data_IF_470627758869
#
_entry.id   IF_470627758869
#
_cell.length_a   1.000
_cell.length_b   1.000
_cell.length_c   1.000
_cell.angle_alpha   90.00
_cell.angle_beta   90.00
_cell.angle_gamma   90.00
#
_symmetry.space_group_name_H-M   'P 1'
#
loop_
_entity.id
_entity.type
_entity.pdbx_description
1 polymer ?
#
# COMPACT_ATOMS: atom_id res chain seq x y z
N UNK A 1 -15.77 -2.05 13.85
CA UNK A 1 -14.07 -1.49 13.20
C UNK A 1 -13.57 -2.76 12.54
N UNK A 2 -13.76 -3.04 11.14
CA UNK A 2 -13.66 -4.20 10.33
C UNK A 2 -11.86 -4.33 10.53
N UNK A 3 -10.94 -4.90 10.29
CA UNK A 3 -9.72 -5.58 10.04
C UNK A 3 -9.82 -5.59 8.21
N UNK A 4 -8.88 -4.85 7.24
CA UNK A 4 -9.01 -5.18 6.55
C UNK A 4 -7.50 -4.94 5.79
N UNK A 5 -7.11 -5.94 5.13
CA UNK A 5 -5.62 -6.24 3.87
C UNK A 5 -5.92 -5.47 2.93
N UNK A 6 -4.85 -4.95 2.03
CA UNK A 6 -4.74 -5.15 0.59
C UNK A 6 -3.68 -5.56 0.67
N UNK A 7 -3.37 -6.64 -0.48
CA UNK A 7 -2.02 -7.09 -1.45
C UNK A 7 -2.72 -7.43 -2.69
N UNK A 8 -1.22 -6.95 -3.20
CA UNK A 8 -1.31 -6.98 -4.82
C UNK A 8 -0.86 -8.22 -5.09
N UNK A 9 -0.64 -9.02 -6.47
CA UNK A 9 -0.27 -9.38 -7.58
C UNK A 9 -0.29 -9.41 -9.05
N UNK A 10 0.34 -10.15 -9.44
CA UNK A 10 0.97 -10.62 -10.81
C UNK A 10 0.36 -11.67 -11.88
N UNK A 11 -1.04 -11.41 -12.61
CA UNK A 11 -1.11 -12.94 -13.38
C UNK A 11 -1.04 -12.99 -15.13
N UNK A 12 -0.46 -13.82 -14.93
CA UNK A 12 0.07 -14.05 -16.42
C UNK A 12 -1.88 -14.43 -17.26
N UNK A 13 -1.78 -13.58 -18.24
CA UNK A 13 -2.70 -13.77 -18.82
C UNK A 13 -2.71 -14.27 -20.20
N UNK A 14 -3.41 -15.02 -20.92
CA UNK A 14 -3.32 -15.27 -22.12
C UNK A 14 -2.82 -14.66 -23.25
N UNK A 15 -2.13 -15.00 -24.14
CA UNK A 15 -1.20 -14.05 -25.14
C UNK A 15 -2.38 -13.92 -26.44
N UNK A 16 -3.45 -12.78 -26.00
CA UNK A 16 -4.43 -12.93 -27.01
C UNK A 16 -4.85 -11.33 -27.44
N UNK A 17 -4.72 -11.06 -28.78
CA UNK A 17 -4.30 -9.50 -29.21
C UNK A 17 -5.63 -8.71 -28.40
N UNK A 18 -6.39 -9.07 -28.08
CA UNK A 18 -7.64 -8.20 -27.10
C UNK A 18 -7.25 -7.90 -26.01
N UNK A 19 -6.75 -9.28 -25.17
CA UNK A 19 -5.98 -9.05 -24.25
C UNK A 19 -4.49 -8.16 -23.74
N UNK A 20 -3.72 -8.46 -24.69
CA UNK A 20 -2.80 -7.35 -24.62
C UNK A 20 -3.39 -5.90 -25.26
N UNK A 21 -4.37 -5.53 -25.69
CA UNK A 21 -4.78 -4.33 -25.66
C UNK A 21 -5.08 -3.35 -24.60
N UNK A 22 -6.14 -4.66 -23.73
CA UNK A 22 -6.12 -4.01 -22.67
C UNK A 22 -5.35 -4.13 -21.45
N UNK A 23 -4.62 -4.80 -21.20
CA UNK A 23 -4.06 -5.18 -20.27
C UNK A 23 -2.58 -5.37 -20.39
N UNK A 24 -2.31 -5.12 -21.46
CA UNK A 24 -0.25 -4.83 -22.33
C UNK A 24 0.06 -6.06 -21.99
N UNK A 25 1.55 -6.19 -22.30
CA UNK A 25 2.70 -7.17 -22.92
C UNK A 25 3.88 -6.54 -22.34
N UNK A 26 4.51 -7.47 -21.52
CA UNK A 26 5.97 -7.51 -20.82
C UNK A 26 7.19 -8.33 -21.83
N UNK A 27 8.13 -7.98 -22.28
CA UNK A 27 8.86 -9.22 -22.80
C UNK A 27 9.71 -9.75 -21.52
N UNK A 28 9.66 -10.81 -21.36
CA UNK A 28 10.93 -11.65 -20.12
C UNK A 28 12.13 -12.50 -20.68
N UNK A 29 12.98 -12.67 -19.97
CA UNK A 29 14.38 -13.32 -20.29
C UNK A 29 15.49 -12.66 -20.70
N UNK A 30 16.68 -12.84 -20.66
CA UNK A 30 18.15 -12.50 -20.78
C UNK A 30 17.92 -11.47 -22.65
N UNK A 31 17.42 -12.11 -23.06
CA UNK A 31 16.82 -11.23 -24.35
C UNK A 31 15.56 -10.85 -24.70
N UNK A 32 14.67 -10.66 -24.04
CA UNK A 32 13.23 -9.69 -23.58
C UNK A 32 12.84 -10.66 -25.11
N UNK A 33 12.95 -11.96 -25.55
CA UNK A 33 12.21 -12.71 -26.14
C UNK A 33 11.13 -13.38 -25.85
N UNK A 34 10.40 -13.43 -24.61
CA UNK A 34 9.08 -13.93 -24.23
C UNK A 34 8.30 -13.33 -23.73
N UNK A 35 7.56 -12.51 -25.05
CA UNK A 35 6.40 -11.73 -24.46
C UNK A 35 5.04 -12.71 -23.99
N UNK A 36 5.09 -12.14 -22.36
CA UNK A 36 3.82 -12.27 -21.84
C UNK A 36 2.44 -11.17 -21.76
N UNK A 37 1.72 -11.32 -21.71
CA UNK A 37 0.33 -10.58 -21.28
C UNK A 37 0.22 -10.80 -19.68
N UNK A 38 0.28 -9.83 -19.38
CA UNK A 38 0.00 -9.62 -17.66
C UNK A 38 -1.11 -8.79 -17.28
N UNK A 39 -1.17 -8.98 -16.02
CA UNK A 39 -2.47 -7.46 -15.28
C UNK A 39 -2.24 -7.39 -14.10
N UNK A 40 -1.95 -6.57 -13.46
CA UNK A 40 -2.06 -6.11 -12.02
C UNK A 40 -2.96 -6.69 -11.64
N UNK A 41 -3.40 -7.51 -10.01
CA UNK A 41 -4.36 -7.77 -9.55
C UNK A 41 -4.36 -7.18 -8.05
N UNK A 42 -5.62 -7.01 -7.65
CA UNK A 42 -5.16 -6.49 -5.99
C UNK A 42 -6.55 -6.75 -5.32
N UNK A 43 -6.26 -7.14 -4.27
CA UNK A 43 -7.85 -7.43 -3.28
C UNK A 43 -7.65 -7.12 -2.00
N UNK A 44 -9.20 -6.78 -1.40
CA UNK A 44 -9.39 -5.47 -0.39
C UNK A 44 -10.28 -6.94 0.29
N UNK A 45 -9.02 -7.39 1.27
CA UNK A 45 -9.82 -8.57 2.22
C UNK A 45 -10.02 -8.04 3.36
N UNK A 46 -11.50 -9.02 3.81
CA UNK A 46 -11.57 -8.65 5.61
C UNK A 46 -10.75 -9.95 6.07
N UNK A 47 -9.72 -9.58 7.17
CA UNK A 47 -8.99 -10.92 7.34
C UNK A 47 -9.59 -11.56 8.86
N UNK A 48 -10.85 -10.95 9.60
CA UNK A 48 -11.13 -11.32 10.75
C UNK A 48 -12.37 -12.36 9.82
N UNK A 49 -13.47 -11.86 9.15
CA UNK A 49 -14.27 -12.60 8.70
C UNK A 49 -14.17 -13.36 7.33
N UNK A 50 -12.49 -13.56 7.13
CA UNK A 50 -12.29 -14.33 5.92
C UNK A 50 -13.06 -14.02 4.37
N UNK A 51 -13.69 -12.98 4.38
CA UNK A 51 -13.96 -12.63 2.60
C UNK A 51 -13.56 -11.72 2.08
N UNK A 52 -13.50 -11.93 0.80
CA UNK A 52 -12.76 -10.91 -0.55
C UNK A 52 -14.35 -9.47 -0.33
N UNK A 53 -14.10 -8.13 0.27
CA UNK A 53 -15.03 -7.53 0.32
C UNK A 53 -14.31 -6.69 -1.19
N UNK A 54 -13.62 -6.75 -2.08
CA UNK A 54 -13.49 -5.72 -3.31
C UNK A 54 -12.13 -6.49 -3.74
N UNK A 55 -12.44 -7.02 -5.11
CA UNK A 55 -11.00 -7.29 -6.49
C UNK A 55 -10.89 -6.79 -7.12
N UNK A 56 -10.02 -6.40 -7.69
CA UNK A 56 -9.21 -5.24 -8.86
C UNK A 56 -8.42 -6.06 -9.72
N UNK A 57 -8.81 -5.52 -10.95
CA UNK A 57 -7.99 -6.32 -12.25
C UNK A 57 -7.31 -5.15 -12.75
N UNK A 58 -6.37 -4.67 -13.31
CA UNK A 58 -5.62 -3.44 -14.08
C UNK A 58 -5.29 -3.77 -14.70
N UNK A 59 -4.74 -2.84 -15.97
CA UNK A 59 -2.93 -3.42 -16.80
C UNK A 59 -1.97 -3.21 -16.21
N UNK A 60 -0.94 -4.28 -16.78
CA UNK A 60 0.27 -4.30 -16.05
C UNK A 60 1.12 -2.93 -15.83
N UNK A 61 1.11 -1.97 -16.31
CA UNK A 61 1.44 -0.75 -16.01
C UNK A 61 0.83 -0.12 -14.75
N UNK A 62 -0.41 -0.48 -13.88
CA UNK A 62 -0.41 0.10 -13.36
C UNK A 62 0.06 -0.42 -11.62
N UNK A 63 0.14 0.04 -10.69
CA UNK A 63 0.59 -0.03 -9.58
C UNK A 63 -0.27 -0.56 -8.46
N UNK A 64 0.23 -1.01 -7.35
CA UNK A 64 -0.53 -1.76 -6.35
C UNK A 64 -1.39 -0.16 -5.39
N UNK A 65 -0.67 0.90 -5.15
CA UNK A 65 -1.03 2.03 -5.12
C UNK A 65 -2.34 2.65 -5.83
N UNK A 66 -2.49 2.57 -7.25
CA UNK A 66 -3.18 2.68 -8.07
C UNK A 66 -4.59 1.77 -7.74
N UNK A 67 -4.61 0.82 -7.70
CA UNK A 67 -5.28 -0.64 -7.51
C UNK A 67 -5.94 -0.44 -6.16
N UNK A 68 -4.74 -0.21 -4.81
CA UNK A 68 -5.68 0.86 -3.45
C UNK A 68 -6.45 1.47 -3.63
N UNK A 69 -6.34 2.72 -4.18
CA UNK A 69 -7.08 3.92 -4.56
C UNK A 69 -8.39 3.40 -5.15
N UNK A 70 -8.85 2.58 -5.94
CA UNK A 70 -9.55 1.93 -6.73
C UNK A 70 -10.75 1.33 -5.80
N UNK A 71 -10.16 0.85 -4.46
CA UNK A 71 -10.75 0.08 -3.26
C UNK A 71 -10.85 0.83 -2.27
N UNK A 72 -10.88 2.49 -2.10
CA UNK A 72 -11.61 3.01 -1.29
C UNK A 72 -12.28 3.51 -0.81
N UNK A 73 -13.33 3.05 -1.80
CA UNK A 73 -14.94 3.33 -1.71
C UNK A 73 -15.81 2.19 -0.90
N UNK A 74 -14.80 1.17 -1.25
CA UNK A 74 -14.95 -0.11 0.33
C UNK A 74 -14.65 0.23 1.43
N UNK A 75 -13.81 1.01 1.93
CA UNK A 75 -12.89 1.70 3.21
C UNK A 75 -13.82 2.69 3.74
N UNK A 76 -14.34 2.11 4.84
CA UNK A 76 -15.27 3.20 6.16
C UNK A 76 -14.00 3.89 6.58
N UNK A 77 -14.84 5.10 7.37
CA UNK A 77 -14.47 5.72 8.90
C UNK A 77 -14.64 4.78 10.06
N UNK A 78 -13.48 4.85 10.62
CA UNK A 78 -12.88 3.87 12.16
C UNK A 78 -12.94 2.35 11.24
N UNK A 79 -12.38 1.82 9.96
CA UNK A 79 -12.07 0.57 9.51
C UNK A 79 -10.12 0.63 10.07
N UNK A 80 -9.92 -0.53 10.55
CA UNK A 80 -8.28 -0.90 10.10
C UNK A 80 -7.63 -1.53 9.24
N UNK A 81 -6.70 -0.63 8.16
CA UNK A 81 -6.37 -1.14 7.00
C UNK A 81 -5.10 -1.79 7.14
N UNK A 82 -4.92 -2.50 7.04
CA UNK A 82 -3.24 -3.64 7.51
C UNK A 82 -2.51 -3.28 5.60
N UNK A 83 -1.19 -2.05 6.01
CA UNK A 83 -0.47 -2.43 4.69
C UNK A 83 1.06 -3.01 4.43
N UNK A 84 1.49 -3.64 3.83
CA UNK A 84 2.59 -4.05 3.38
C UNK A 84 3.58 -3.41 3.77
N UNK A 85 5.10 -3.57 3.15
CA UNK A 85 5.95 -2.82 3.19
C UNK A 85 5.86 -2.18 1.61
N UNK A 86 5.26 -2.85 0.52
CA UNK A 86 5.54 -1.61 -1.01
C UNK A 86 4.49 -0.55 -0.69
N UNK A 87 3.58 -0.73 0.25
CA UNK A 87 2.00 0.84 0.41
C UNK A 87 2.87 1.79 0.74
N UNK A 88 3.70 2.17 2.18
CA UNK A 88 4.21 3.31 3.20
C UNK A 88 4.72 4.61 1.96
N UNK A 89 3.89 5.63 2.01
CA UNK A 89 4.47 6.82 1.83
C UNK A 89 4.06 7.62 2.47
N UNK A 90 4.42 9.07 2.29
CA UNK A 90 3.58 9.86 3.29
C UNK A 90 1.93 10.17 3.12
N UNK A 91 1.92 10.77 1.69
CA UNK A 91 0.77 11.03 0.71
C UNK A 91 -0.43 10.32 1.66
N UNK A 92 0.11 8.98 1.34
CA UNK A 92 -0.94 7.47 1.34
C UNK A 92 -1.48 7.91 3.06
N UNK A 93 -0.42 7.81 3.75
CA UNK A 93 -0.70 7.79 5.56
C UNK A 93 -1.77 9.03 6.00
N UNK A 94 -1.23 10.12 5.24
CA UNK A 94 -2.07 10.99 5.33
C UNK A 94 -3.31 11.02 4.47
N UNK A 95 -3.75 10.76 3.64
CA UNK A 95 -4.79 10.36 2.84
C UNK A 95 -6.15 9.63 4.22
N UNK A 96 -5.69 8.76 4.66
CA UNK A 96 -6.01 7.53 5.37
C UNK A 96 -6.56 8.41 6.54
N UNK A 97 -5.43 9.30 6.94
CA UNK A 97 -6.08 9.87 8.32
C UNK A 97 -7.32 10.80 7.85
N UNK A 98 -6.85 11.81 6.94
CA UNK A 98 -8.20 12.72 6.51
C UNK A 98 -9.30 12.21 6.31
N UNK A 99 -9.77 10.54 5.75
CA UNK A 99 -11.20 9.74 5.52
C UNK A 99 -10.87 8.99 7.18
N UNK A 100 -10.45 9.53 7.87
CA UNK A 100 -10.30 8.89 9.28
C UNK A 100 -10.69 7.18 9.30
N UNK A 101 -9.53 6.83 8.76
CA UNK A 101 -9.24 5.36 8.18
C UNK A 101 -7.87 5.28 9.29
N UNK A 102 -8.15 4.10 9.94
CA UNK A 102 -6.83 3.65 10.83
C UNK A 102 -6.33 2.60 9.86
N UNK A 103 -4.94 2.79 10.62
CA UNK A 103 -3.67 2.39 9.56
C UNK A 103 -2.76 1.19 10.33
N UNK A 104 -2.04 0.18 9.86
CA UNK A 104 -1.08 -0.55 10.51
C UNK A 104 -0.23 -0.73 9.00
N UNK A 105 0.98 -0.46 9.16
CA UNK A 105 1.84 -0.63 7.94
C UNK A 105 3.11 -1.21 8.72
N UNK A 106 3.93 -2.27 7.29
CA UNK A 106 5.19 -3.22 7.97
C UNK A 106 5.76 -1.80 7.34
N UNK A 107 6.82 -1.12 7.93
CA UNK A 107 7.73 -0.56 7.13
C UNK A 107 9.26 -1.27 7.29
N UNK A 108 9.69 -0.83 5.43
CA UNK A 108 11.72 -0.82 5.78
C UNK A 108 12.23 -0.47 6.57
N UNK A 109 13.42 -1.19 7.25
CA UNK A 109 13.83 -0.38 8.07
C UNK A 109 14.79 0.95 7.57
N UNK A 110 14.92 1.39 6.59
CA UNK A 110 15.69 2.55 6.34
C UNK A 110 14.84 3.40 5.32
N UNK A 111 13.45 3.56 5.91
CA UNK A 111 12.54 4.00 5.19
C UNK A 111 12.62 5.60 5.22
N UNK A 112 12.71 6.12 6.50
CA UNK A 112 12.41 7.28 6.99
C UNK A 112 13.33 7.96 8.00
N UNK A 113 14.81 8.48 7.68
CA UNK A 113 15.35 9.03 9.16
C UNK A 113 14.97 8.41 10.22
N UNK A 114 13.42 9.21 10.87
CA UNK A 114 13.35 9.13 11.92
C UNK A 114 12.65 7.18 12.58
N UNK A 115 12.03 6.35 11.35
CA UNK A 115 11.86 5.09 11.15
C UNK A 115 13.69 4.35 11.31
N UNK A 116 14.31 4.79 10.77
CA UNK A 116 16.13 3.92 10.70
C UNK A 116 16.61 4.52 11.83
N UNK A 117 16.36 5.71 12.36
CA UNK A 117 16.72 6.13 14.13
C UNK A 117 16.21 5.40 15.12
N UNK A 118 14.83 5.20 14.99
CA UNK A 118 14.43 4.53 15.95
C UNK A 118 14.68 2.56 15.79
N UNK A 119 15.30 2.63 14.24
CA UNK A 119 15.56 0.90 14.06
C UNK A 119 16.84 0.44 15.14
N UNK A 120 17.56 1.66 14.70
CA UNK A 120 19.29 1.91 15.42
C UNK A 120 19.08 1.95 16.62
N UNK A 121 17.90 2.39 17.45
CA UNK A 121 17.81 2.33 18.88
C UNK A 121 17.71 1.04 19.87
N UNK A 122 17.97 1.01 20.65
CA UNK A 122 17.71 -0.10 21.65
C UNK A 122 15.89 0.04 22.00
N UNK A 123 15.10 1.05 21.43
CA UNK A 123 13.59 1.10 21.82
C UNK A 123 12.57 -0.16 20.87
N UNK A 124 12.04 -0.40 21.77
CA UNK A 124 11.10 -1.53 21.01
C UNK A 124 10.00 -0.93 20.45
N UNK A 125 9.13 0.22 21.07
CA UNK A 125 8.26 1.39 20.83
C UNK A 125 8.52 2.45 20.94
N UNK A 126 8.45 3.32 20.46
CA UNK A 126 8.71 4.95 20.13
C UNK A 126 7.23 6.14 19.37
N UNK A 127 6.83 6.61 20.11
CA UNK A 127 5.84 7.64 19.30
C UNK A 127 6.56 8.72 18.35
N UNK A 128 6.05 8.53 16.93
CA UNK A 128 6.88 9.64 16.14
C UNK A 128 5.97 10.14 15.05
N UNK A 129 6.31 11.53 15.57
CA UNK A 129 5.01 12.65 14.57
C UNK A 129 5.78 12.63 13.41
N UNK A 130 5.42 13.05 12.08
CA UNK A 130 5.47 12.90 10.77
C UNK A 130 4.30 13.96 10.31
N UNK A 131 5.15 14.95 9.20
CA UNK A 131 4.64 15.93 8.70
C UNK A 131 4.37 15.74 7.48
N UNK A 132 3.17 16.58 6.64
CA UNK A 132 3.76 16.27 4.76
C UNK A 132 4.51 16.69 4.04
N UNK A 133 5.35 16.21 3.42
CA UNK A 133 6.28 16.67 2.62
C UNK A 133 5.59 18.05 1.75
N UNK A 134 6.13 18.83 1.23
CA UNK A 134 5.57 20.08 0.19
C UNK A 134 5.44 18.98 -0.81
N UNK A 135 5.97 18.40 -1.48
CA UNK A 135 6.04 17.70 -2.71
C UNK A 135 4.88 16.83 -2.94
N UNK A 136 3.67 16.45 -1.50
CA UNK A 136 2.91 15.61 -1.93
C UNK A 136 1.46 15.92 -1.40
N UNK A 137 1.88 17.36 -0.93
CA UNK A 137 0.20 18.43 -1.07
C UNK A 137 -0.46 18.64 -2.17
N UNK A 138 -0.09 17.96 -3.32
CA UNK A 138 -1.13 17.90 -4.41
C UNK A 138 -1.69 17.49 -4.46
N UNK A 139 -1.67 15.73 -3.94
CA UNK A 139 -1.97 14.69 -3.70
C UNK A 139 -3.33 14.89 -2.81
N UNK A 140 -3.21 15.58 -2.05
CA UNK A 140 -4.30 15.54 -0.94
C UNK A 140 -5.00 17.08 -0.96
N UNK A 141 -5.22 17.53 -2.46
CA UNK A 141 -5.91 18.79 -2.51
C UNK A 141 -7.35 18.78 -2.34
N UNK A 142 -8.25 17.98 -2.31
CA UNK A 142 -9.15 17.56 -1.44
C UNK A 142 -9.22 17.86 -0.32
N UNK A 143 -8.31 17.97 0.65
CA UNK A 143 -8.43 17.80 1.83
C UNK A 143 -7.41 19.22 2.69
N UNK A 144 -7.95 20.41 2.61
CA UNK A 144 -7.03 21.74 2.95
C UNK A 144 -6.67 21.71 3.97
N UNK A 145 -7.11 21.36 4.98
CA UNK A 145 -6.75 20.94 6.44
C UNK A 145 -5.49 20.08 7.03
N UNK A 146 -4.95 19.11 5.52
CA UNK A 146 -4.09 18.21 5.88
C UNK A 146 -2.54 19.00 5.81
N UNK A 147 -2.23 19.97 5.16
CA UNK A 147 -1.01 20.67 5.15
C UNK A 147 -0.57 21.11 6.28
N UNK A 148 -1.10 21.12 7.39
CA UNK A 148 -0.75 21.88 8.94
C UNK A 148 -1.12 20.80 9.32
N UNK A 149 -1.37 19.92 9.33
CA UNK A 149 -1.65 18.42 10.20
C UNK A 149 -0.48 17.85 10.66
N UNK A 150 -0.32 16.91 11.63
CA UNK A 150 0.58 15.85 11.64
C UNK A 150 -0.14 14.55 12.03
N UNK A 151 0.81 13.49 11.62
CA UNK A 151 0.19 12.14 11.80
C UNK A 151 1.36 12.12 13.31
N UNK A 152 0.77 11.06 14.18
CA UNK A 152 1.18 11.06 15.24
C UNK A 152 1.13 9.37 15.06
N UNK A 153 2.14 8.30 14.73
CA UNK A 153 2.42 6.88 14.84
C UNK A 153 3.01 6.18 16.07
N UNK A 154 2.61 5.44 16.50
CA UNK A 154 3.16 4.12 17.12
C UNK A 154 4.26 3.16 16.36
N UNK A 155 5.36 3.58 16.41
CA UNK A 155 6.25 2.54 15.70
C UNK A 155 6.96 1.29 16.69
N UNK A 156 6.77 0.19 15.84
CA UNK A 156 7.22 -1.10 17.29
C UNK A 156 8.20 -2.03 16.12
N UNK A 157 8.76 -2.33 16.93
CA UNK A 157 9.67 -3.63 16.76
C UNK A 157 9.28 -4.76 17.43
N UNK A 158 9.12 -5.71 16.03
CA UNK A 158 8.18 -6.95 16.20
C UNK A 158 9.40 -8.09 15.78
N UNK A 159 10.04 -8.76 16.86
CA UNK A 159 10.78 -9.78 17.02
C UNK A 159 9.92 -11.02 16.72
N UNK A 160 10.71 -11.62 15.59
CA UNK A 160 9.54 -13.05 14.72
C UNK A 160 10.35 -14.08 15.33
N UNK A 161 9.36 -15.15 15.43
CA UNK A 161 10.33 -16.68 16.00
C UNK A 161 10.99 -16.49 15.04
N UNK A 162 12.36 -17.33 15.75
CA UNK A 162 13.07 -18.03 14.99
C UNK A 162 12.48 -19.23 14.08
N UNK A 163 12.43 -19.28 12.62
CA UNK A 163 11.80 -20.43 11.96
C UNK A 163 12.80 -21.69 12.39
N UNK A 164 12.71 -23.03 13.24
CA UNK A 164 13.41 -24.17 13.36
C UNK A 164 13.23 -24.77 12.16
#
# INVERSE_FOLDING_TARGET
>A
MRVLAVDGTRLVLPNHPGVIEEFGQQKFGPNADSPRSLAMGSMLYDVLNQITIDARLSPYASSERDLLMQHMDKVKPGDLLLLDRGYPCFWLLFLLKARGIQFCVRLKEDWWLQVKDFTDSDEKERIATFTLPKKDLKKLADFPHMPDTTIICRLIKIELPVKS
#
